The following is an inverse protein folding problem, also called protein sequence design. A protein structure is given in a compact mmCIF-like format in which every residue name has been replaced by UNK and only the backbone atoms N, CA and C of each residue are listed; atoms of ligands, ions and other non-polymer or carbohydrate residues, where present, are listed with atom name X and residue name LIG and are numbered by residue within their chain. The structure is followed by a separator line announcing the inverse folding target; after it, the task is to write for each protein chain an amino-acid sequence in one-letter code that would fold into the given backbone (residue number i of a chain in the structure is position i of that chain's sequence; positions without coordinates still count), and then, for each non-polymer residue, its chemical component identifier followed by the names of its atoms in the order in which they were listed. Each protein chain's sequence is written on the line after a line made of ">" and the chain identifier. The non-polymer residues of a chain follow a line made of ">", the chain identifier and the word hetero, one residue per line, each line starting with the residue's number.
data_IF_499251274367
#
_entry.id   IF_499251274367
#
_cell.length_a   1.000
_cell.length_b   1.000
_cell.length_c   1.000
_cell.angle_alpha   90.00
_cell.angle_beta   90.00
_cell.angle_gamma   90.00
#
_symmetry.space_group_name_H-M   'P 1'
#
loop_
_entity.id
_entity.type
_entity.pdbx_description
1 polymer ?
#
# COMPACT_ATOMS: atom_id res chain seq x y z
N UNK A 1 3.67 -10.63 -7.68
CA UNK A 1 3.48 -9.36 -7.87
C UNK A 1 4.01 -9.00 -9.14
N UNK A 2 4.14 -7.16 -9.72
CA UNK A 2 4.49 -7.25 -10.61
C UNK A 2 5.91 -6.66 -10.68
N UNK A 3 6.75 -7.40 -11.30
CA UNK A 3 8.41 -6.23 -10.90
C UNK A 3 8.26 -5.12 -10.53
N UNK A 4 7.33 -4.35 -11.05
CA UNK A 4 7.55 -3.01 -10.49
C UNK A 4 7.32 -2.46 -8.79
N UNK A 5 6.56 -3.47 -8.24
CA UNK A 5 5.82 -3.68 -7.30
C UNK A 5 6.72 -4.11 -5.97
N UNK A 6 7.41 -4.99 -6.80
CA UNK A 6 8.66 -5.94 -6.13
C UNK A 6 10.10 -4.99 -5.87
N UNK A 7 10.56 -4.37 -6.93
CA UNK A 7 11.26 -3.52 -7.18
C UNK A 7 11.03 -2.26 -6.39
N UNK A 8 10.33 -1.62 -6.18
CA UNK A 8 9.56 -0.49 -5.25
C UNK A 8 9.68 -0.99 -3.60
N UNK A 9 9.26 -1.94 -3.43
CA UNK A 9 9.05 -2.61 -2.18
C UNK A 9 10.40 -2.87 -1.53
N UNK A 10 10.98 -3.26 -1.96
CA UNK A 10 12.46 -3.80 -1.56
C UNK A 10 13.38 -2.15 -2.07
N UNK A 11 12.81 -1.11 -2.75
CA UNK A 11 14.07 -0.02 -2.59
C UNK A 11 13.46 0.48 -1.40
N UNK A 12 12.06 0.46 -0.62
CA UNK A 12 11.18 0.80 0.32
C UNK A 12 11.96 0.13 1.71
N UNK A 13 11.98 -0.86 1.33
CA UNK A 13 12.75 -1.62 2.98
C UNK A 13 14.48 -1.17 3.38
N UNK A 14 15.25 -0.87 1.76
CA UNK A 14 16.50 -0.65 2.18
C UNK A 14 16.29 0.77 2.48
N UNK A 15 15.35 1.88 2.24
CA UNK A 15 15.75 3.68 2.51
C UNK A 15 14.61 2.78 4.02
N UNK A 16 13.70 1.69 4.76
CA UNK A 16 13.36 2.27 5.87
C UNK A 16 14.53 1.77 6.94
N UNK A 17 15.84 0.10 6.34
CA UNK A 17 16.78 -0.06 7.10
C UNK A 17 17.88 1.49 7.44
N UNK A 18 18.17 1.50 5.89
CA UNK A 18 18.83 3.28 6.11
C UNK A 18 18.50 4.07 7.15
N UNK A 19 16.89 4.45 7.02
CA UNK A 19 16.37 5.14 8.32
C UNK A 19 16.53 4.74 9.64
N UNK A 20 16.43 3.44 9.83
CA UNK A 20 16.63 3.12 11.03
C UNK A 20 18.31 3.30 11.45
N UNK A 21 18.74 2.69 10.83
CA UNK A 21 20.54 3.20 10.59
C UNK A 21 21.09 4.73 10.98
N UNK A 22 20.08 5.53 11.02
CA UNK A 22 20.40 6.75 11.30
C UNK A 22 21.14 7.70 9.90
N UNK A 23 21.18 6.55 8.22
CA UNK A 23 22.21 6.90 7.81
C UNK A 23 21.34 8.29 6.55
N UNK A 24 21.89 9.12 6.27
CA UNK A 24 21.19 10.18 5.67
C UNK A 24 20.67 9.75 4.37
N UNK A 25 19.30 10.24 3.46
CA UNK A 25 18.91 10.18 2.54
C UNK A 25 17.78 8.82 2.75
N UNK A 26 17.80 8.05 3.85
CA UNK A 26 17.20 7.08 3.78
C UNK A 26 15.83 7.00 3.60
N UNK A 27 15.07 8.78 4.70
CA UNK A 27 13.63 9.12 4.48
C UNK A 27 13.31 9.54 3.56
N UNK A 28 14.26 9.85 1.87
CA UNK A 28 14.24 10.28 0.82
C UNK A 28 13.51 9.05 -0.13
N UNK A 29 14.31 8.15 0.16
CA UNK A 29 14.09 7.06 -0.25
C UNK A 29 12.66 6.06 -0.39
N UNK A 30 12.07 6.13 0.88
CA UNK A 30 11.14 5.38 1.96
C UNK A 30 9.83 6.52 1.09
N UNK A 31 9.80 7.73 1.22
CA UNK A 31 9.04 8.97 0.77
C UNK A 31 8.62 8.58 -0.44
N UNK A 32 9.77 8.48 -1.69
CA UNK A 32 9.72 8.45 -3.04
C UNK A 32 9.37 7.10 -3.73
N UNK A 33 10.11 6.44 -2.76
CA UNK A 33 9.36 4.97 -3.39
C UNK A 33 7.85 4.67 -3.04
N UNK A 34 7.44 4.92 -1.86
CA UNK A 34 6.16 4.98 -1.33
C UNK A 34 4.88 6.07 -2.39
N UNK A 35 5.29 6.83 -2.61
CA UNK A 35 4.57 7.91 -3.35
C UNK A 35 4.28 7.23 -4.73
N UNK A 36 5.52 6.64 -5.64
CA UNK A 36 5.29 6.18 -6.71
C UNK A 36 4.38 4.89 -6.80
N UNK A 37 4.34 3.95 -5.67
CA UNK A 37 3.80 2.85 -5.03
C UNK A 37 2.46 3.08 -5.25
N UNK A 38 2.40 4.21 -4.42
CA UNK A 38 0.36 5.31 -4.01
C UNK A 38 0.25 5.14 -5.60
N UNK A 39 1.03 5.96 -6.00
CA UNK A 39 0.67 6.51 -7.31
C UNK A 39 -0.06 5.14 -8.54
N UNK A 40 1.11 4.05 -8.75
CA UNK A 40 0.85 3.36 -9.60
C UNK A 40 -0.57 2.37 -8.89
N UNK A 41 -0.48 2.24 -7.92
CA UNK A 41 -2.28 1.94 -7.46
C UNK A 41 -3.06 2.84 -7.79
N UNK A 42 -3.22 4.06 -7.62
CA UNK A 42 -4.11 4.90 -7.93
C UNK A 42 -4.92 4.71 -9.13
N UNK A 43 -3.56 4.46 -9.64
CA UNK A 43 -4.04 3.91 -11.81
C UNK A 43 -3.93 2.29 -11.91
N UNK A 44 -4.48 1.51 -10.84
CA UNK A 44 -4.89 0.29 -10.44
C UNK A 44 -6.12 -0.48 -11.69
N UNK A 45 -6.68 0.47 -12.42
CA UNK A 45 -7.50 0.23 -13.27
C UNK A 45 -6.65 -0.11 -14.71
N UNK A 46 -5.69 0.50 -14.78
CA UNK A 46 -4.40 -0.04 -15.85
C UNK A 46 -3.85 -1.10 -15.30
N UNK A 47 -3.09 -0.71 -14.25
CA UNK A 47 -2.25 -1.63 -13.41
C UNK A 47 -2.67 -3.35 -13.41
N UNK A 48 -3.77 -3.62 -13.05
CA UNK A 48 -4.60 -4.82 -12.67
C UNK A 48 -4.83 -5.02 -13.70
N UNK A 49 -5.49 -4.69 -14.65
CA UNK A 49 -6.04 -5.05 -15.84
C UNK A 49 -4.95 -5.42 -17.45
N UNK A 50 -3.86 -5.53 -16.91
CA UNK A 50 -2.60 -5.70 -17.64
C UNK A 50 -2.78 -4.82 -19.42
N UNK A 51 -3.20 -3.22 -18.84
CA UNK A 51 -3.36 -2.11 -19.75
C UNK A 51 -2.25 -1.99 -19.68
N UNK A 52 -1.30 -1.38 -20.67
CA UNK A 52 -0.06 -0.58 -20.69
C UNK A 52 -0.37 0.82 -20.20
N UNK A 53 0.60 1.68 -20.08
CA UNK A 53 0.68 3.30 -19.99
C UNK A 53 0.37 3.92 -21.00
N UNK A 54 0.99 3.38 -22.06
CA UNK A 54 0.84 4.19 -22.97
C UNK A 54 -0.18 4.06 -23.65
N UNK A 55 -1.08 3.09 -23.45
CA UNK A 55 -2.84 2.73 -24.44
C UNK A 55 -3.39 3.08 -23.43
N UNK A 56 -3.20 3.62 -22.43
CA UNK A 56 -4.70 4.04 -21.64
C UNK A 56 -5.37 4.91 -22.21
N UNK A 57 -5.38 5.40 -23.27
CA UNK A 57 -6.05 6.56 -23.94
C UNK A 57 -6.52 5.81 -25.09
N UNK A 58 -6.22 4.67 -25.61
CA UNK A 58 -6.56 3.91 -26.66
C UNK A 58 -7.88 3.03 -26.25
N UNK A 59 -8.89 2.83 -26.97
CA UNK A 59 -10.53 2.19 -26.16
C UNK A 59 -10.01 0.56 -26.71
N UNK A 60 -8.87 0.11 -27.92
CA UNK A 60 -8.77 -0.95 -28.00
C UNK A 60 -8.38 -1.40 -26.62
N UNK A 61 -7.68 -0.78 -25.73
CA UNK A 61 -6.94 -1.72 -24.76
C UNK A 61 -7.71 -2.20 -23.60
N UNK A 62 -8.87 -1.83 -24.14
CA UNK A 62 -10.47 -2.23 -22.89
C UNK A 62 -11.11 -3.06 -23.49
N UNK A 63 -10.67 -3.29 -25.07
CA UNK A 63 -11.99 -4.55 -25.76
C UNK A 63 -11.88 -5.77 -24.55
N UNK A 64 -10.86 -6.36 -23.72
CA UNK A 64 -11.02 -7.53 -22.63
C UNK A 64 -11.44 -7.19 -21.46
N UNK A 65 -11.69 -6.07 -20.82
CA UNK A 65 -11.62 -5.56 -20.09
C UNK A 65 -13.33 -4.79 -19.61
N UNK A 66 -14.22 -5.36 -18.46
CA UNK A 66 -15.34 -5.18 -18.62
C UNK A 66 -15.25 -3.62 -17.70
N UNK A 67 -16.59 -3.03 -17.69
CA UNK A 67 -16.74 -1.89 -16.71
C UNK A 67 -16.81 -1.95 -15.84
N UNK A 68 -17.70 -3.30 -15.12
CA UNK A 68 -17.40 -3.53 -13.61
C UNK A 68 -16.03 -3.94 -12.85
N UNK A 69 -14.59 -4.35 -13.75
CA UNK A 69 -13.64 -4.85 -13.74
C UNK A 69 -12.82 -3.64 -13.65
N UNK A 70 -12.89 -2.62 -14.32
CA UNK A 70 -12.17 -1.54 -14.18
C UNK A 70 -12.72 -0.19 -12.83
N UNK A 71 -14.04 -0.23 -12.58
CA UNK A 71 -14.47 0.72 -11.29
C UNK A 71 -14.01 0.23 -10.06
N UNK A 72 -13.94 -1.31 -9.65
CA UNK A 72 -13.78 -2.21 -9.26
C UNK A 72 -11.90 -2.34 -8.31
N UNK A 73 -11.55 -2.29 -10.01
CA UNK A 73 -9.70 -2.49 -9.34
C UNK A 73 -10.05 -0.63 -9.03
N UNK A 74 -10.16 0.15 -9.52
CA UNK A 74 -10.15 1.18 -9.22
C UNK A 74 -10.04 1.71 -8.15
N UNK A 75 -11.23 1.21 -7.41
CA UNK A 75 -11.92 1.70 -5.64
C UNK A 75 -10.71 1.06 -5.12
N UNK A 76 -10.72 -0.69 -5.41
CA UNK A 76 -9.73 -1.54 -4.72
C UNK A 76 -8.06 -0.72 -4.92
N UNK A 77 -7.77 -0.16 -5.47
CA UNK A 77 -6.21 1.14 -5.58
C UNK A 77 -6.56 2.05 -4.94
N UNK A 78 -7.57 2.60 -4.85
CA UNK A 78 -7.62 3.91 -4.25
C UNK A 78 -7.04 3.33 -2.47
N UNK A 79 -8.06 2.52 -1.98
CA UNK A 79 -7.85 1.48 -0.74
C UNK A 79 -6.43 1.52 -0.58
N UNK A 80 -5.88 0.54 -1.63
CA UNK A 80 -3.97 0.59 -1.53
C UNK A 80 -3.29 1.53 -1.46
N UNK A 81 -3.64 2.65 -2.24
CA UNK A 81 -2.89 3.91 -2.31
C UNK A 81 -2.61 4.88 -1.20
N UNK A 82 -4.22 5.08 -0.25
CA UNK A 82 -4.47 5.70 0.98
C UNK A 82 -3.49 4.61 1.52
N UNK A 83 -3.65 2.93 1.50
CA UNK A 83 -3.16 2.17 3.19
C UNK A 83 -1.75 2.56 3.13
N UNK A 84 -1.00 2.35 1.71
CA UNK A 84 0.70 2.61 1.47
C UNK A 84 0.88 3.77 1.99
N UNK A 85 0.35 5.29 1.81
CA UNK A 85 0.22 6.29 2.22
C UNK A 85 0.50 6.43 3.94
N UNK A 86 -1.32 5.89 4.58
CA UNK A 86 -0.50 5.07 5.74
C UNK A 86 0.04 4.73 6.38
N UNK A 87 0.54 3.45 5.58
CA UNK A 87 1.84 3.07 5.95
C UNK A 87 2.83 3.65 6.08
N UNK A 88 3.52 4.51 5.10
CA UNK A 88 4.53 5.30 4.98
C UNK A 88 4.45 6.15 6.18
N UNK A 89 3.48 7.21 6.12
CA UNK A 89 3.17 8.11 7.45
C UNK A 89 3.28 7.59 8.60
N UNK A 90 3.09 6.53 9.34
CA UNK A 90 2.65 5.69 10.26
C UNK A 90 4.50 5.62 10.49
N UNK A 91 5.03 5.03 9.93
CA UNK A 91 6.51 5.20 9.89
C UNK A 91 7.52 6.25 9.86
N UNK A 92 6.36 7.47 9.49
CA UNK A 92 7.55 8.58 9.42
C UNK A 92 6.50 9.20 11.03
N UNK A 93 6.41 8.64 11.62
CA UNK A 93 5.67 9.46 13.07
C UNK A 93 4.26 10.78 12.88
N UNK A 94 3.74 10.63 11.53
CA UNK A 94 3.07 11.67 11.43
C UNK A 94 1.77 11.60 11.97
N UNK A 95 1.24 12.49 12.58
CA UNK A 95 -0.32 12.65 13.79
C UNK A 95 -1.50 11.56 12.81
N UNK A 96 -1.52 12.35 11.49
CA UNK A 96 -2.79 11.93 11.05
C UNK A 96 -2.69 10.00 10.11
N UNK A 97 -1.63 9.32 10.96
CA UNK A 97 -1.21 8.07 10.04
C UNK A 97 -1.87 7.51 10.41
N UNK A 98 -2.83 7.29 11.58
CA UNK A 98 -3.77 6.11 12.15
C UNK A 98 -5.23 6.70 11.35
N UNK A 99 -5.20 7.31 10.96
CA UNK A 99 -6.57 8.15 10.20
C UNK A 99 -6.36 7.55 9.03
N UNK A 100 -5.43 7.75 8.46
CA UNK A 100 -4.81 7.54 6.74
C UNK A 100 -4.91 5.94 6.55
N UNK A 101 -4.32 5.13 7.41
CA UNK A 101 -4.24 3.51 7.48
C UNK A 101 -5.34 2.79 7.59
N UNK A 102 -6.15 3.66 8.56
CA UNK A 102 -7.60 2.97 9.10
C UNK A 102 -8.43 3.71 7.86
N UNK A 103 -8.72 4.32 7.02
CA UNK A 103 -9.58 4.61 5.75
C UNK A 103 -9.22 3.71 4.67
N UNK A 104 -8.06 3.87 4.70
CA UNK A 104 -7.56 2.77 3.32
C UNK A 104 -8.01 1.53 3.46
N UNK A 105 -7.43 0.66 4.68
CA UNK A 105 -7.56 -0.21 5.51
C UNK A 105 -9.11 -0.58 4.78
N UNK A 106 -9.97 0.24 5.37
CA UNK A 106 -11.49 -0.28 5.35
C UNK A 106 -11.99 -0.48 4.09
N UNK A 107 -11.62 0.86 3.09
CA UNK A 107 -11.76 0.29 1.26
C UNK A 107 -11.45 -0.71 1.02
N UNK A 108 -10.18 -1.11 1.65
CA UNK A 108 -9.32 -2.55 0.85
C UNK A 108 -9.99 -3.75 1.65
N UNK A 109 -10.55 -3.63 2.77
CA UNK A 109 -11.40 -4.76 3.34
C UNK A 109 -12.60 -4.90 2.89
N UNK A 110 -13.58 -3.88 2.58
CA UNK A 110 -14.55 -3.96 2.20
C UNK A 110 -14.86 -4.68 0.63
N UNK A 111 -13.68 -4.04 -0.46
CA UNK A 111 -13.32 -4.59 -1.60
C UNK A 111 -12.52 -5.75 -1.62
N UNK A 112 -11.89 -6.29 -0.82
CA UNK A 112 -11.43 -7.84 -0.44
C UNK A 112 -12.73 -8.52 -0.44
N UNK A 113 -13.21 -8.32 0.21
CA UNK A 113 -14.79 -9.29 0.68
C UNK A 113 -15.76 -9.46 -0.65
N UNK A 114 -16.10 -8.45 -1.56
CA UNK A 114 -16.62 -8.27 -2.25
C UNK A 114 -15.50 -9.20 -3.73
N UNK A 115 -14.27 -8.82 -3.87
CA UNK A 115 -13.99 -10.09 -4.56
C UNK A 115 -13.73 -11.33 -4.34
N UNK A 116 -13.87 -11.84 -2.70
CA UNK A 116 -13.98 -13.27 -2.54
C UNK A 116 -15.38 -13.57 -2.68
N UNK A 117 -16.67 -12.84 -2.46
CA UNK A 117 -17.81 -13.07 -2.68
C UNK A 117 -17.88 -13.93 -4.29
N UNK A 118 -17.63 -12.29 -4.97
CA UNK A 118 -17.76 -13.39 -6.84
C UNK A 118 -16.54 -13.94 -7.16
N UNK A 119 -15.30 -14.27 -6.24
CA UNK A 119 -14.23 -15.38 -6.14
C UNK A 119 -15.22 -17.15 -6.28
N UNK A 120 -16.13 -16.40 -5.26
CA UNK A 120 -16.87 -17.96 -4.45
C UNK A 120 -18.17 -18.46 -5.48
N UNK A 121 -18.68 -17.21 -5.73
CA UNK A 121 -20.13 -17.27 -7.03
C UNK A 121 -19.70 -17.65 -8.23
N UNK A 122 -18.49 -17.43 -8.85
CA UNK A 122 -18.48 -17.67 -10.15
C UNK A 122 -17.33 -18.87 -10.40
N UNK A 123 -17.60 -19.97 -11.01
CA UNK A 123 -17.48 -21.16 -11.30
C UNK A 123 -15.94 -21.27 -12.24
N UNK A 124 -16.17 -19.67 -12.99
CA UNK A 124 -14.82 -19.64 -13.79
C UNK A 124 -13.79 -18.98 -13.20
N UNK A 125 -12.62 -19.88 -12.17
CA UNK A 125 -11.93 -19.59 -11.67
C UNK A 125 -10.97 -18.41 -12.57
N UNK A 126 -11.39 -17.34 -12.74
CA UNK A 126 -10.36 -16.33 -13.39
C UNK A 126 -9.01 -15.54 -12.58
N UNK A 127 -8.09 -15.98 -13.25
CA UNK A 127 -6.50 -15.95 -12.64
C UNK A 127 -6.28 -14.49 -12.22
N UNK A 128 -7.13 -13.25 -12.92
CA UNK A 128 -6.98 -12.09 -12.17
C UNK A 128 -7.57 -11.43 -11.25
N UNK A 129 -8.94 -12.64 -10.04
CA UNK A 129 -9.04 -12.47 -8.94
C UNK A 129 -7.83 -12.74 -8.15
N UNK A 130 -7.43 -14.24 -7.89
CA UNK A 130 -6.47 -15.06 -7.47
C UNK A 130 -5.39 -13.93 -7.24
N UNK A 131 -5.09 -13.76 -8.51
CA UNK A 131 -3.86 -12.41 -8.95
C UNK A 131 -3.61 -10.81 -7.68
N UNK A 132 -5.24 -10.61 -7.52
CA UNK A 132 -5.55 -9.46 -7.07
C UNK A 132 -5.55 -9.81 -5.17
N UNK A 133 -6.06 -11.11 -5.04
CA UNK A 133 -6.32 -11.42 -4.05
C UNK A 133 -5.03 -11.46 -3.08
N UNK A 134 -4.62 -12.42 -3.77
CA UNK A 134 -2.78 -12.52 -3.19
C UNK A 134 -2.14 -11.28 -3.17
N UNK A 135 -1.90 -10.21 -3.72
CA UNK A 135 -1.28 -8.87 -3.52
C UNK A 135 -1.78 -8.13 -2.78
N UNK A 136 -3.02 -7.75 -2.44
CA UNK A 136 -3.74 -7.02 -1.40
C UNK A 136 -3.45 -7.81 -0.40
N UNK A 137 -3.81 -9.22 -0.14
CA UNK A 137 -3.37 -9.53 1.73
C UNK A 137 -2.49 -9.50 2.35
N UNK A 138 -0.87 -9.03 1.30
CA UNK A 138 -0.04 -8.90 1.51
C UNK A 138 0.18 -7.23 2.26
N UNK A 139 -0.46 -6.27 1.80
CA UNK A 139 -0.56 -5.14 2.41
C UNK A 139 -1.87 -4.73 3.30
N UNK A 140 -2.43 -5.77 3.11
CA UNK A 140 -3.51 -5.22 4.17
C UNK A 140 -3.24 -6.10 5.93
N UNK A 141 -2.52 -7.43 5.10
CA UNK A 141 -1.49 -8.03 6.86
C UNK A 141 -0.74 -6.94 7.31
N UNK A 142 0.10 -6.10 6.75
CA UNK A 142 0.98 -5.38 7.01
C UNK A 142 0.61 -4.07 7.48
N UNK A 143 -0.63 -3.61 6.55
CA UNK A 143 -0.91 -2.16 7.25
C UNK A 143 -1.79 -2.58 8.34
N UNK A 144 -2.90 -3.32 8.20
CA UNK A 144 -3.58 -3.80 10.31
C UNK A 144 -2.79 -4.45 11.19
N UNK A 145 -1.21 -4.94 10.65
CA UNK A 145 -0.38 -4.61 11.89
C UNK A 145 0.54 -3.55 12.33
N UNK A 146 0.56 -2.68 11.90
CA UNK A 146 1.29 -1.58 11.87
C UNK A 146 0.21 -0.45 12.43
N UNK A 147 -1.16 -0.54 12.40
CA UNK A 147 -2.44 -0.23 12.32
C UNK A 147 -2.53 -0.07 14.35
N UNK A 148 -2.71 -1.84 14.59
CA UNK A 148 -2.94 -1.82 16.03
C UNK A 148 -1.67 -1.62 16.82
N UNK A 149 -0.30 -1.34 15.58
CA UNK A 149 0.68 -1.10 16.59
C UNK A 149 0.87 0.50 17.17
N UNK A 150 0.91 0.52 18.54
CA UNK A 150 1.05 2.39 18.88
C UNK A 150 2.31 2.66 18.64
N UNK A 151 2.41 3.89 18.43
CA UNK A 151 3.25 4.78 18.23
C UNK A 151 4.93 4.99 18.92
N UNK A 152 4.17 5.01 20.06
CA UNK A 152 5.16 4.67 21.46
C UNK A 152 6.35 2.89 21.12
N UNK A 153 5.33 2.20 20.53
CA UNK A 153 6.26 1.13 20.09
C UNK A 153 7.18 0.76 19.40
N UNK A 154 6.54 1.50 17.85
CA UNK A 154 7.67 1.76 17.13
C UNK A 154 8.93 2.78 17.10
N UNK A 155 8.41 3.65 17.98
CA UNK A 155 9.44 4.98 18.25
C UNK A 155 10.66 4.24 19.38
N UNK A 156 9.87 3.27 20.43
CA UNK A 156 11.03 2.38 21.14
C UNK A 156 11.93 1.61 20.37
N UNK A 157 11.16 0.79 19.45
CA UNK A 157 12.32 0.08 18.47
C UNK A 157 13.13 0.94 17.66
N UNK A 158 12.90 2.23 17.39
CA UNK A 158 13.37 2.98 16.45
C UNK A 158 14.76 4.17 17.55
N UNK A 159 14.51 4.22 18.61
CA UNK A 159 15.32 4.84 18.96
C UNK A 159 16.14 4.09 20.56
N UNK A 160 16.30 2.66 20.30
CA UNK A 160 16.79 2.02 20.67
C UNK A 160 18.16 1.99 22.04
N UNK A 161 18.76 2.71 20.52
CA UNK A 161 20.11 3.73 20.61
C UNK A 161 19.93 4.58 21.55
N UNK A 162 19.52 5.78 21.41
CA UNK A 162 19.04 6.80 22.16
C UNK A 162 17.66 7.37 23.04
N UNK A 163 17.50 6.68 23.92
CA UNK A 163 16.59 6.97 24.86
C UNK A 163 15.85 8.45 24.96
N UNK A 164 16.87 8.96 25.00
CA UNK A 164 16.49 10.81 25.10
C UNK A 164 16.06 11.17 24.06
N UNK A 165 16.20 11.24 22.97
CA UNK A 165 15.16 11.42 21.53
C UNK A 165 13.79 10.43 21.48
N UNK A 166 13.72 9.29 22.24
CA UNK A 166 12.66 8.78 22.19
C UNK A 166 11.51 9.95 23.27
N UNK A 167 12.34 9.96 24.66
CA UNK A 167 10.88 10.77 25.39
C UNK A 167 11.06 12.20 24.85
N UNK A 168 11.94 12.90 24.30
CA UNK A 168 11.34 14.31 23.31
C UNK A 168 10.50 13.99 22.32
N UNK A 169 10.08 13.22 21.91
CA UNK A 169 9.16 12.61 20.65
C UNK A 169 7.75 12.63 20.95
N UNK A 170 8.35 11.68 22.25
CA UNK A 170 6.85 11.19 23.03
C UNK A 170 6.39 12.56 23.20
N UNK A 171 6.59 13.35 23.85
CA UNK A 171 5.86 15.01 24.29
C UNK A 171 5.05 15.91 23.49
N UNK A 172 5.54 15.59 21.80
CA UNK A 172 5.08 15.83 20.83
C UNK A 172 4.18 15.28 20.07
N UNK A 173 3.49 13.87 20.65
CA UNK A 173 2.75 13.06 19.66
C UNK A 173 1.49 12.74 20.86
#
# INVERSE_FOLDING_TARGET
>A
MKKLEIILSILFLIGFIMKTLMLPGGSIIVISTSLILSFVYFLSFAFFNDIELKNIFKKDAYAHTTVKRIIGSEILGYGLAVTVMGIYSKLQFYLVANQLLSNGLTVVYISMIIILIYHFRNKRKDWFYKRILIRTSIILVIGTLLLITPFETLLDIYCWTNPEKAVLTKVHL
#
